data_IF_518004525685
#
_entry.id   IF_518004525685
#
_cell.length_a   1.000
_cell.length_b   1.000
_cell.length_c   1.000
_cell.angle_alpha   90.00
_cell.angle_beta   90.00
_cell.angle_gamma   90.00
#
_symmetry.space_group_name_H-M   'P 1'
#
loop_
_entity.id
_entity.type
_entity.pdbx_description
1 polymer ?
#
# COMPACT_ATOMS: atom_id res chain seq x y z
N UNK A 1 -8.27 19.66 -6.99
CA UNK A 1 -8.14 18.77 -7.75
C UNK A 1 -8.15 17.50 -7.10
N UNK A 2 -8.94 16.73 -7.55
CA UNK A 2 -9.39 15.11 -7.33
C UNK A 2 -8.15 14.16 -6.51
N UNK A 3 -7.65 13.36 -5.09
CA UNK A 3 -6.60 13.31 -4.39
C UNK A 3 -6.83 11.73 -5.62
N UNK A 4 -5.89 11.03 -6.04
CA UNK A 4 -5.66 10.04 -6.78
C UNK A 4 -5.61 8.77 -5.46
N UNK A 5 -5.88 7.94 -4.48
CA UNK A 5 -5.23 7.25 -3.38
C UNK A 5 -4.67 6.69 -3.74
N UNK A 6 -4.17 6.03 -4.67
CA UNK A 6 -3.44 5.28 -5.58
C UNK A 6 -1.56 5.78 -5.07
N UNK A 7 -1.79 7.23 -5.39
CA UNK A 7 -0.57 7.77 -4.51
C UNK A 7 -0.07 7.78 -3.37
N UNK A 8 -0.64 8.12 -2.65
CA UNK A 8 -0.36 6.99 -0.89
C UNK A 8 0.86 6.24 -1.21
N UNK A 9 0.02 4.82 -1.65
CA UNK A 9 0.70 4.03 -1.73
C UNK A 9 2.29 3.76 -2.77
N UNK A 10 1.74 4.56 -3.86
CA UNK A 10 2.47 4.75 -4.68
C UNK A 10 3.92 5.51 -4.48
N UNK A 11 3.74 6.47 -2.86
CA UNK A 11 4.83 7.24 -2.23
C UNK A 11 5.79 6.27 -0.92
N UNK A 12 4.73 5.84 -0.81
CA UNK A 12 5.58 4.44 0.62
C UNK A 12 6.65 3.20 -0.70
N UNK A 13 6.23 3.43 -1.89
CA UNK A 13 7.14 2.39 -2.61
C UNK A 13 8.18 3.59 -3.17
N UNK A 14 8.41 4.29 -3.93
CA UNK A 14 8.74 5.22 -4.86
C UNK A 14 8.98 6.79 -4.35
N UNK A 15 8.99 6.98 -2.84
CA UNK A 15 8.56 8.25 -2.50
C UNK A 15 10.46 8.68 -2.26
N UNK A 16 11.30 8.05 -2.24
CA UNK A 16 12.86 8.07 -1.93
C UNK A 16 13.04 8.54 -3.18
N UNK A 17 12.29 8.29 -4.51
CA UNK A 17 12.68 8.46 -5.60
C UNK A 17 12.60 10.11 -6.33
N UNK A 18 11.76 10.82 -5.38
CA UNK A 18 11.33 12.37 -5.62
C UNK A 18 12.62 13.21 -4.56
N UNK A 19 12.75 14.09 -5.57
CA UNK A 19 13.22 15.29 -4.34
C UNK A 19 12.62 15.63 -3.52
N UNK A 20 13.39 15.90 -2.06
CA UNK A 20 12.88 16.29 -0.57
C UNK A 20 11.58 17.32 -1.04
N UNK A 21 11.69 18.59 -1.57
CA UNK A 21 10.21 19.22 -2.19
C UNK A 21 9.20 18.74 -2.67
N UNK A 22 9.39 18.06 -3.72
CA UNK A 22 8.37 17.05 -4.52
C UNK A 22 7.74 16.14 -3.15
N UNK A 23 8.36 15.38 -2.13
CA UNK A 23 8.13 13.90 -1.29
C UNK A 23 7.35 14.93 -0.69
N UNK A 24 7.96 15.68 0.28
CA UNK A 24 6.97 17.02 1.63
C UNK A 24 5.83 17.69 0.91
N UNK A 25 5.69 17.78 -0.20
CA UNK A 25 4.35 18.66 -0.96
C UNK A 25 3.46 18.12 -0.93
N UNK A 26 3.79 16.31 -1.61
CA UNK A 26 2.99 14.67 -2.06
C UNK A 26 1.96 14.63 -0.44
N UNK A 27 3.35 14.36 0.52
CA UNK A 27 3.11 13.92 1.80
C UNK A 27 2.50 14.64 2.66
N UNK A 28 2.31 16.18 2.00
CA UNK A 28 1.56 17.13 2.87
C UNK A 28 -0.15 17.10 2.56
N UNK A 29 -0.30 16.92 1.10
CA UNK A 29 -1.68 17.47 0.40
C UNK A 29 -2.29 15.88 0.62
N UNK A 30 -1.57 15.05 0.57
CA UNK A 30 -2.06 13.50 0.41
C UNK A 30 -2.10 12.74 2.03
N UNK A 31 -1.31 12.79 2.56
CA UNK A 31 -1.41 12.12 4.00
C UNK A 31 -1.64 13.07 5.33
N UNK A 32 -1.55 14.22 4.84
CA UNK A 32 -1.55 15.19 6.13
C UNK A 32 -3.11 16.00 6.17
N UNK A 33 -3.85 15.49 4.78
CA UNK A 33 -4.83 16.78 4.18
C UNK A 33 -4.66 17.79 4.17
N UNK A 34 -3.93 18.64 3.88
CA UNK A 34 -3.67 20.01 4.16
C UNK A 34 -3.71 20.50 2.24
N UNK A 35 -4.85 21.75 2.06
CA UNK A 35 -5.25 22.41 0.86
C UNK A 35 -3.48 22.54 0.29
N UNK A 36 -3.47 23.03 -1.13
CA UNK A 36 -2.66 24.15 -1.91
C UNK A 36 -2.38 25.55 -0.93
N UNK A 37 -3.24 25.79 -0.47
CA UNK A 37 -2.89 27.05 0.10
C UNK A 37 -2.34 27.07 1.52
N UNK A 38 -2.83 26.10 2.07
CA UNK A 38 -2.02 26.02 3.65
C UNK A 38 -0.87 25.81 2.76
N UNK A 39 -0.30 24.43 2.17
CA UNK A 39 1.41 24.30 1.61
C UNK A 39 2.17 25.32 1.79
N UNK A 40 1.34 25.82 0.66
CA UNK A 40 1.79 26.90 -0.16
C UNK A 40 2.01 28.55 1.28
N UNK A 41 1.74 28.46 2.08
CA UNK A 41 1.62 29.50 3.27
C UNK A 41 2.92 29.00 4.01
N UNK A 42 2.68 27.99 4.45
CA UNK A 42 4.08 26.68 4.63
C UNK A 42 5.18 26.96 4.13
N UNK A 43 5.51 26.48 2.96
CA UNK A 43 6.63 26.32 2.18
C UNK A 43 6.98 27.28 1.47
N UNK A 44 6.33 28.73 1.84
CA UNK A 44 6.67 30.33 1.48
C UNK A 44 7.02 30.35 -0.54
N UNK A 45 5.75 29.53 -0.98
CA UNK A 45 6.15 29.57 -2.46
C UNK A 45 4.80 29.69 -3.23
N UNK A 46 4.17 29.85 -4.30
CA UNK A 46 2.96 29.85 -4.87
C UNK A 46 2.10 28.95 -4.54
N UNK A 47 0.61 28.81 -4.82
CA UNK A 47 -0.45 28.11 -5.06
C UNK A 47 0.20 27.16 -6.17
N UNK A 48 0.34 27.96 -7.24
CA UNK A 48 0.69 27.57 -8.66
C UNK A 48 1.86 26.69 -8.71
N UNK A 49 3.01 26.89 -7.49
CA UNK A 49 4.37 25.97 -7.32
C UNK A 49 4.02 24.77 -6.68
N UNK A 50 3.44 24.63 -5.70
CA UNK A 50 3.22 23.83 -5.04
C UNK A 50 2.11 22.65 -5.84
N UNK A 51 1.10 22.81 -6.63
CA UNK A 51 0.48 22.18 -7.47
C UNK A 51 1.60 21.81 -9.05
N UNK A 52 2.12 22.39 -9.23
CA UNK A 52 3.30 22.03 -10.24
C UNK A 52 4.13 21.10 -9.85
N UNK A 53 4.72 21.13 -8.30
CA UNK A 53 5.63 20.06 -7.64
C UNK A 53 4.87 18.72 -7.44
N UNK A 54 3.79 18.58 -6.81
CA UNK A 54 3.07 17.68 -6.78
C UNK A 54 2.25 16.63 -8.25
N UNK A 55 1.93 17.58 -8.83
CA UNK A 55 1.64 16.60 -10.48
C UNK A 55 3.35 16.14 -10.59
N UNK A 56 4.32 17.11 -11.04
CA UNK A 56 5.65 16.42 -11.47
C UNK A 56 6.07 15.18 -10.41
N UNK A 57 5.56 15.29 -8.84
CA UNK A 57 6.47 14.26 -8.58
C UNK A 57 4.99 12.88 -8.51
N UNK A 58 4.00 13.37 -8.54
CA UNK A 58 2.31 12.58 -9.47
C UNK A 58 3.15 11.67 -10.70
N UNK A 59 3.81 12.29 -11.62
CA UNK A 59 3.47 11.66 -12.87
C UNK A 59 5.33 10.75 -12.94
N UNK A 60 5.71 11.47 -11.93
CA UNK A 60 7.12 10.56 -11.76
C UNK A 60 7.03 9.31 -11.07
N UNK A 61 6.07 8.94 -9.54
CA UNK A 61 5.65 7.78 -9.16
C UNK A 61 4.67 7.06 -10.54
N UNK A 62 4.33 7.54 -11.20
CA UNK A 62 3.35 6.78 -12.05
C UNK A 62 4.14 6.00 -13.51
N UNK A 63 4.99 6.81 -13.66
CA UNK A 63 6.57 6.56 -14.30
C UNK A 63 7.21 5.12 -13.88
N UNK A 64 7.58 5.56 -12.58
CA UNK A 64 8.34 3.88 -11.61
C UNK A 64 7.02 3.24 -11.45
N UNK A 65 5.89 3.28 -11.28
CA UNK A 65 5.34 2.02 -11.48
C UNK A 65 5.19 1.32 -12.92
N UNK A 66 4.90 2.19 -13.91
CA UNK A 66 4.90 1.28 -15.27
C UNK A 66 5.65 0.81 -15.48
N UNK A 67 7.09 1.28 -15.09
CA UNK A 67 8.40 0.35 -15.16
C UNK A 67 8.84 -0.57 -14.37
N UNK A 68 8.53 -0.30 -13.30
CA UNK A 68 8.86 -1.87 -12.05
C UNK A 68 7.49 -2.52 -11.63
N UNK A 69 6.46 -1.87 -11.28
CA UNK A 69 5.32 -3.15 -11.15
C UNK A 69 5.34 -3.19 -9.57
N UNK A 70 5.73 -2.47 -8.90
CA UNK A 70 6.14 -3.13 -7.71
C UNK A 70 4.64 -3.03 -6.72
N UNK A 71 3.53 -2.06 -6.68
CA UNK A 71 2.66 -1.67 -6.17
C UNK A 71 1.59 -2.62 -6.98
N UNK A 72 1.46 -2.95 -8.18
CA UNK A 72 0.61 -3.76 -8.77
C UNK A 72 0.89 -5.44 -8.38
N UNK A 73 2.57 -5.78 -7.96
CA UNK A 73 3.01 -6.94 -7.83
C UNK A 73 2.00 -7.13 -6.30
N UNK A 74 2.49 -6.10 -5.32
CA UNK A 74 2.31 -6.07 -4.20
C UNK A 74 1.02 -6.44 -3.97
N UNK A 75 -0.07 -6.20 -4.20
CA UNK A 75 -1.49 -6.10 -4.67
C UNK A 75 -1.76 -7.65 -5.04
N UNK A 76 -1.34 -8.14 -6.06
CA UNK A 76 -1.11 -9.38 -6.46
C UNK A 76 -0.86 -10.81 -5.08
N UNK A 77 0.10 -10.10 -4.87
CA UNK A 77 0.35 -11.21 -3.59
C UNK A 77 -0.19 -11.30 -2.46
N UNK A 78 -0.95 -10.11 -2.07
CA UNK A 78 -1.97 -9.65 -1.11
C UNK A 78 -3.12 -10.51 -1.59
N UNK A 79 -3.30 -10.49 -2.56
CA UNK A 79 -4.66 -11.07 -3.12
C UNK A 79 -4.17 -12.84 -2.77
N UNK A 80 -3.27 -13.49 -3.17
CA UNK A 80 -2.63 -14.55 -3.12
C UNK A 80 -2.67 -14.95 -1.47
N UNK A 81 -2.39 -14.29 -0.73
CA UNK A 81 -2.11 -14.44 0.81
C UNK A 81 -3.42 -14.66 1.56
N UNK A 82 -4.59 -13.61 0.67
CA UNK A 82 -6.17 -13.93 1.45
C UNK A 82 -6.31 -15.04 0.95
N UNK A 83 -6.11 -15.06 0.08
CA UNK A 83 -7.09 -16.24 -0.54
C UNK A 83 -6.29 -17.94 -0.05
N UNK A 84 -5.37 -17.51 0.31
CA UNK A 84 -4.53 -18.98 1.31
C UNK A 84 -5.26 -19.12 2.75
N UNK A 85 -5.21 -17.88 3.06
CA UNK A 85 -6.08 -17.92 4.58
C UNK A 85 -7.49 -18.62 4.63
N UNK A 86 -7.80 -18.06 3.35
CA UNK A 86 -9.24 -18.53 2.93
C UNK A 86 -9.29 -19.85 3.19
N UNK A 87 -8.46 -20.67 2.50
CA UNK A 87 -8.61 -22.04 1.96
C UNK A 87 -8.31 -22.62 4.02
N UNK A 88 -7.15 -22.26 3.53
CA UNK A 88 -6.72 -22.80 5.44
C UNK A 88 -7.82 -22.62 6.79
N UNK A 89 -8.54 -21.17 6.25
CA UNK A 89 -9.68 -21.38 7.02
C UNK A 89 -10.88 -22.55 7.36
N UNK A 90 -11.28 -22.53 5.49
CA UNK A 90 -12.54 -23.40 5.44
C UNK A 90 -11.62 -24.92 5.56
N UNK A 91 -10.59 -25.06 5.54
CA UNK A 91 -9.81 -26.54 6.03
C UNK A 91 -9.79 -26.85 7.46
N UNK A 92 -9.79 -25.90 8.20
CA UNK A 92 -9.77 -25.89 9.60
C UNK A 92 -11.20 -26.21 10.31
N UNK A 93 -12.50 -25.58 9.69
CA UNK A 93 -13.76 -25.82 9.82
C UNK A 93 -14.37 -26.93 9.57
N UNK A 94 -13.83 -27.46 8.27
CA UNK A 94 -14.48 -28.40 7.85
C UNK A 94 -13.70 -29.67 8.76
N UNK A 95 -12.12 -29.73 9.24
CA UNK A 95 -11.60 -30.28 10.02
C UNK A 95 -12.49 -30.50 11.41
N UNK A 96 -12.57 -29.79 11.92
CA UNK A 96 -13.40 -29.53 13.46
C UNK A 96 -14.68 -29.98 13.21
N UNK A 97 -15.54 -29.39 12.14
CA UNK A 97 -16.92 -29.62 12.09
C UNK A 97 -16.75 -31.67 11.69
N UNK A 98 -16.36 -32.55 11.25
CA UNK A 98 -16.58 -33.51 10.80
C UNK A 98 -15.53 -34.29 11.86
N UNK A 99 -14.94 -34.03 12.67
CA UNK A 99 -14.08 -34.36 14.22
C UNK A 99 -12.80 -35.09 13.05
N UNK A 100 -12.12 -34.66 12.18
CA UNK A 100 -11.04 -35.36 11.41
C UNK A 100 -9.70 -35.32 11.99
N UNK A 101 -8.70 -35.48 11.46
CA UNK A 101 -7.44 -35.80 12.68
C UNK A 101 -6.68 -34.38 13.29
N UNK A 102 -6.77 -34.27 14.34
CA UNK A 102 -6.23 -33.25 14.83
C UNK A 102 -4.86 -32.59 14.08
N UNK A 103 -4.16 -33.01 13.42
CA UNK A 103 -3.08 -32.64 12.67
C UNK A 103 -3.82 -31.90 11.55
N UNK A 104 -5.08 -31.99 10.78
CA UNK A 104 -5.35 -31.39 9.58
C UNK A 104 -5.89 -30.32 10.23
N UNK A 105 -6.14 -29.52 11.27
CA UNK A 105 -6.56 -28.12 11.73
C UNK A 105 -5.51 -27.52 12.46
N UNK A 106 -4.36 -28.32 12.89
CA UNK A 106 -3.27 -27.52 13.36
C UNK A 106 -2.50 -27.56 12.42
N UNK A 107 -2.40 -28.12 11.12
CA UNK A 107 -1.49 -27.78 9.95
C UNK A 107 -2.25 -26.18 9.35
N UNK A 108 -3.29 -26.51 9.23
CA UNK A 108 -4.70 -25.42 8.93
C UNK A 108 -4.56 -23.92 9.79
N UNK A 109 -4.07 -24.00 11.19
CA UNK A 109 -3.74 -23.19 11.64
C UNK A 109 -2.40 -22.34 11.51
N UNK A 110 -1.41 -23.43 11.54
CA UNK A 110 -0.12 -23.10 11.32
C UNK A 110 -0.29 -22.18 9.69
N UNK A 111 -0.67 -22.37 8.55
CA UNK A 111 -0.63 -21.76 7.58
C UNK A 111 -1.30 -20.29 7.64
N UNK A 112 -1.96 -20.63 8.36
CA UNK A 112 -3.15 -19.24 8.47
C UNK A 112 -1.71 -18.08 9.54
N UNK A 113 -1.34 -18.93 10.26
CA UNK A 113 -0.15 -18.13 11.68
C UNK A 113 0.78 -17.64 10.24
N UNK A 114 1.60 -18.56 9.52
CA UNK A 114 2.38 -18.15 8.23
C UNK A 114 2.07 -16.80 7.29
N UNK A 115 0.72 -16.98 6.51
CA UNK A 115 -0.11 -15.75 6.31
C UNK A 115 0.06 -14.44 6.89
N UNK A 116 -0.63 -14.67 8.18
CA UNK A 116 0.10 -13.34 9.34
C UNK A 116 1.07 -12.81 9.82
N UNK A 117 2.19 -13.73 9.88
CA UNK A 117 3.51 -13.27 9.75
C UNK A 117 4.29 -12.90 8.59
N UNK A 118 3.64 -13.23 7.44
CA UNK A 118 3.97 -12.36 6.07
C UNK A 118 3.64 -10.82 5.52
N UNK A 119 2.99 -10.73 6.20
CA UNK A 119 2.04 -9.73 6.28
C UNK A 119 2.74 -8.64 6.85
N UNK A 120 3.75 -8.56 8.04
CA UNK A 120 4.34 -7.61 9.05
C UNK A 120 5.35 -7.51 8.60
N UNK A 121 5.99 -8.37 7.31
CA UNK A 121 7.41 -8.62 6.59
C UNK A 121 7.57 -7.29 5.38
N UNK A 122 6.31 -6.85 5.24
CA UNK A 122 6.06 -6.22 3.51
C UNK A 122 5.55 -4.76 4.23
#
# INVERSE_FOLDING_TARGET
MPKNLDVTMLLDFYGEMLTDKQKDMIELYYNEDLSLGEIAETAHITRQGVRDSIKRGEQQLFDLESKLGLVKKFRQYNEILEKINELAGAINDESTTYNYSRNISTRAKMIMECVEQSKEII
#
